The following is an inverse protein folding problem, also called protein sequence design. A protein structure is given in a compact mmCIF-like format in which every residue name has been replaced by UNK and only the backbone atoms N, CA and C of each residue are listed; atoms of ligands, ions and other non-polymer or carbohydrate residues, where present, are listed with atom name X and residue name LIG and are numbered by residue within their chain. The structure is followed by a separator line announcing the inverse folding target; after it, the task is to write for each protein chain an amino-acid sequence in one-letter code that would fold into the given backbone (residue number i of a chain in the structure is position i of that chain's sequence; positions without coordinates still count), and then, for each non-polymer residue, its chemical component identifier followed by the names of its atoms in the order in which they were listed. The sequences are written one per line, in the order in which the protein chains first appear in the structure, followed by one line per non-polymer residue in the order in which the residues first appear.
data_IF_408016318789
#
_entry.id   IF_408016318789
#
_cell.length_a   1.000
_cell.length_b   1.000
_cell.length_c   1.000
_cell.angle_alpha   90.00
_cell.angle_beta   90.00
_cell.angle_gamma   90.00
#
_symmetry.space_group_name_H-M   'P 1'
#
loop_
_entity.id
_entity.type
_entity.pdbx_description
1 polymer ?
#
# COMPACT_ATOMS: atom_id res chain seq x y z
N UNK A 1 -9.39 11.60 -11.28
CA UNK A 1 -10.98 11.29 -11.97
C UNK A 1 -11.03 9.97 -12.21
N UNK A 2 -12.17 9.67 -11.02
CA UNK A 2 -12.91 8.50 -11.05
C UNK A 2 -13.94 8.95 -10.72
N UNK A 3 -15.36 8.96 -11.75
CA UNK A 3 -16.43 9.23 -11.11
C UNK A 3 -17.32 7.58 -10.94
N UNK A 4 -18.51 7.52 -9.89
CA UNK A 4 -18.98 7.28 -9.89
C UNK A 4 -20.54 7.31 -8.98
N UNK A 5 -21.09 8.36 -8.83
CA UNK A 5 -22.15 8.89 -8.21
C UNK A 5 -23.07 7.76 -8.02
N UNK A 6 -23.60 7.75 -7.11
CA UNK A 6 -24.54 8.17 -5.90
C UNK A 6 -25.22 7.51 -4.77
N UNK A 7 -25.25 8.09 -3.75
CA UNK A 7 -25.84 7.47 -2.73
C UNK A 7 -25.38 7.94 -0.46
N UNK A 8 -25.86 8.69 -0.28
CA UNK A 8 -26.14 9.00 1.24
C UNK A 8 -25.79 8.03 2.22
N UNK A 9 -24.72 7.85 2.83
CA UNK A 9 -24.36 7.31 4.13
C UNK A 9 -23.02 7.75 4.21
N UNK A 10 -23.22 8.32 5.46
CA UNK A 10 -22.28 8.74 6.84
C UNK A 10 -21.38 7.67 7.15
N UNK A 11 -20.41 7.03 6.33
CA UNK A 11 -19.30 5.94 6.80
C UNK A 11 -17.48 6.84 7.11
N UNK A 12 -17.44 6.61 8.64
CA UNK A 12 -15.88 7.78 8.25
C UNK A 12 -15.09 6.62 7.34
N UNK A 13 -14.56 7.48 6.57
CA UNK A 13 -13.75 6.73 4.79
C UNK A 13 -12.28 7.29 5.93
N UNK A 14 -11.46 6.28 6.57
CA UNK A 14 -10.27 5.76 6.68
C UNK A 14 -9.49 6.38 5.79
N UNK A 15 -9.08 7.00 5.47
CA UNK A 15 -8.11 7.57 4.42
C UNK A 15 -6.73 7.15 4.25
N UNK A 16 -6.32 5.69 3.46
CA UNK A 16 -4.98 5.59 3.66
C UNK A 16 -4.53 5.43 2.15
N UNK A 17 -3.43 5.90 1.76
CA UNK A 17 -2.97 6.58 0.51
C UNK A 17 -1.61 6.11 0.14
N UNK A 18 -1.60 5.41 -1.06
CA UNK A 18 -0.68 4.19 -1.09
C UNK A 18 -0.19 4.59 -2.78
N UNK A 19 1.46 4.27 -2.58
CA UNK A 19 1.78 3.38 -4.25
C UNK A 19 1.90 1.95 -4.41
N UNK A 20 1.53 1.31 -5.53
CA UNK A 20 1.33 0.07 -6.49
C UNK A 20 2.42 -0.03 -7.13
N UNK A 21 2.96 -0.95 -7.24
CA UNK A 21 3.63 -1.65 -8.13
C UNK A 21 3.15 -2.75 -9.06
N UNK A 22 2.56 -2.55 -10.22
CA UNK A 22 2.27 -3.99 -11.40
C UNK A 22 3.44 -3.99 -12.21
N UNK A 23 3.77 -5.48 -11.88
CA UNK A 23 5.20 -5.95 -13.22
C UNK A 23 4.29 -6.36 -14.26
N UNK A 24 4.51 -5.64 -15.63
CA UNK A 24 4.06 -6.49 -16.91
C UNK A 24 5.60 -7.11 -16.83
N UNK A 25 5.00 -8.63 -16.82
CA UNK A 25 6.05 -9.40 -17.67
C UNK A 25 5.26 -10.46 -18.60
N UNK A 26 5.72 -10.16 -19.36
CA UNK A 26 4.74 -10.56 -20.68
C UNK A 26 5.19 -12.06 -20.81
N UNK A 27 5.63 -12.68 -19.75
CA UNK A 27 5.80 -14.07 -19.53
C UNK A 27 4.38 -14.57 -19.55
N UNK A 28 3.57 -15.76 -20.16
CA UNK A 28 2.76 -16.73 -19.75
C UNK A 28 2.63 -16.41 -18.48
N UNK A 29 1.58 -15.95 -18.05
CA UNK A 29 1.09 -16.03 -16.58
C UNK A 29 0.52 -17.94 -16.41
N UNK A 30 1.59 -18.29 -15.92
CA UNK A 30 1.53 -20.08 -15.86
C UNK A 30 0.39 -20.15 -14.84
N UNK A 31 -0.57 -20.90 -15.45
CA UNK A 31 -1.95 -21.36 -15.58
C UNK A 31 -2.30 -21.46 -13.87
N UNK A 32 -1.31 -21.66 -12.87
CA UNK A 32 -1.00 -22.15 -11.70
C UNK A 32 -1.97 -21.96 -10.48
N UNK A 33 -2.70 -20.47 -10.14
CA UNK A 33 -3.88 -20.39 -9.77
C UNK A 33 -5.02 -19.00 -10.91
N UNK A 34 -5.67 -19.18 -11.42
CA UNK A 34 -6.66 -18.21 -12.06
C UNK A 34 -7.61 -18.55 -10.50
N UNK A 35 -7.65 -17.55 -10.12
CA UNK A 35 -8.80 -17.41 -8.78
C UNK A 35 -9.71 -16.90 -9.93
N UNK A 36 -10.60 -17.42 -10.25
CA UNK A 36 -11.76 -16.81 -10.83
C UNK A 36 -12.82 -16.23 -10.32
N UNK A 37 -12.17 -14.48 -10.75
CA UNK A 37 -13.37 -13.62 -10.04
C UNK A 37 -14.77 -13.64 -10.16
N UNK A 38 -15.46 -12.98 -9.13
CA UNK A 38 -16.39 -12.97 -9.13
C UNK A 38 -17.23 -12.17 -9.83
N UNK A 39 -17.17 -11.71 -10.98
CA UNK A 39 -17.42 -10.73 -12.18
C UNK A 39 -18.37 -11.32 -12.78
N UNK A 40 -19.42 -10.29 -11.88
CA UNK A 40 -20.98 -10.33 -11.97
C UNK A 40 -21.45 -9.32 -13.30
N UNK A 41 -20.46 -8.46 -14.14
CA UNK A 41 -20.80 -7.53 -14.71
C UNK A 41 -21.28 -6.69 -14.42
N UNK A 42 -21.32 -6.29 -12.67
CA UNK A 42 -21.92 -5.21 -12.03
C UNK A 42 -20.89 -4.67 -11.00
N UNK A 43 -21.29 -3.56 -10.48
CA UNK A 43 -20.67 -3.12 -9.04
C UNK A 43 -19.13 -2.44 -9.12
N UNK A 44 -18.91 -2.45 -8.43
CA UNK A 44 -17.02 -1.82 -8.46
C UNK A 44 -16.20 -2.72 -8.10
N UNK A 45 -14.95 -1.88 -8.04
CA UNK A 45 -13.45 -3.14 -7.55
C UNK A 45 -13.01 -1.43 -6.64
N UNK A 46 -12.92 -1.68 -4.98
CA UNK A 46 -12.48 -1.11 -4.41
C UNK A 46 -10.88 -1.57 -4.17
N UNK A 47 -9.72 -1.06 -4.44
CA UNK A 47 -8.69 -1.27 -4.54
C UNK A 47 -7.46 -0.95 -3.19
N UNK A 48 -7.91 -0.38 -2.15
CA UNK A 48 -7.19 0.34 -1.22
C UNK A 48 -7.73 0.06 0.35
N UNK A 49 -8.02 -1.65 0.13
CA UNK A 49 -8.87 -1.40 1.21
C UNK A 49 -7.74 -2.19 2.93
N UNK A 50 -7.38 -1.66 3.25
CA UNK A 50 -6.61 -2.07 4.19
C UNK A 50 -6.81 -3.10 5.28
N UNK A 51 -5.81 -4.01 5.72
CA UNK A 51 -6.30 -5.39 6.35
C UNK A 51 -5.09 -5.28 7.23
N UNK A 52 -5.35 -5.73 8.67
CA UNK A 52 -3.72 -6.16 9.47
C UNK A 52 -4.04 -7.48 10.14
N UNK A 53 -3.14 -7.73 10.37
CA UNK A 53 -2.74 -8.83 11.58
C UNK A 53 -2.68 -8.54 12.94
N UNK A 54 -3.33 -8.81 14.27
CA UNK A 54 -3.77 -8.68 15.97
C UNK A 54 -1.76 -7.92 15.65
N UNK A 55 -0.93 -8.71 15.42
CA UNK A 55 0.23 -8.66 15.87
C UNK A 55 1.27 -7.71 15.64
N UNK A 56 0.66 -7.12 14.39
CA UNK A 56 1.28 -5.48 13.85
C UNK A 56 0.05 -4.79 13.78
N UNK A 57 -0.87 -4.70 14.65
CA UNK A 57 -1.99 -3.80 14.94
C UNK A 57 -0.98 -2.49 15.58
N UNK A 58 -0.62 -1.41 14.75
CA UNK A 58 -0.62 -0.09 14.73
C UNK A 58 -1.90 0.67 15.89
N UNK A 59 -1.91 1.36 17.18
CA UNK A 59 -2.58 2.08 17.78
C UNK A 59 -2.89 3.26 16.98
N UNK A 60 -4.31 2.81 16.42
CA UNK A 60 -5.16 4.31 16.35
C UNK A 60 -6.18 5.06 16.99
N UNK A 61 -5.63 6.77 16.94
CA UNK A 61 -5.89 7.41 17.32
C UNK A 61 -7.84 7.10 17.49
N UNK A 62 -8.85 7.33 18.69
CA UNK A 62 -9.88 7.64 19.00
C UNK A 62 -10.66 7.31 20.14
N UNK A 63 -12.04 7.18 20.45
CA UNK A 63 -12.42 6.72 21.04
C UNK A 63 -12.65 5.29 21.23
N UNK A 64 -12.91 4.31 22.38
CA UNK A 64 -12.47 2.91 22.55
C UNK A 64 -13.02 1.89 21.74
N UNK A 65 -14.72 2.50 21.42
CA UNK A 65 -15.45 1.67 20.41
C UNK A 65 -15.39 1.99 19.07
N UNK A 66 -14.81 3.41 18.53
CA UNK A 66 -14.53 3.34 17.16
C UNK A 66 -12.82 2.40 16.96
N UNK A 67 -12.29 2.33 17.72
CA UNK A 67 -10.63 1.23 17.92
C UNK A 67 -11.34 0.07 17.69
N UNK A 68 -12.78 -0.32 18.85
CA UNK A 68 -12.60 -1.71 18.34
C UNK A 68 -13.35 -2.07 16.99
N UNK A 69 -13.96 -1.35 16.55
CA UNK A 69 -15.20 -1.73 15.05
C UNK A 69 -14.12 -1.53 13.99
N UNK A 70 -12.82 -0.04 13.90
CA UNK A 70 -11.91 -0.18 13.46
C UNK A 70 -10.54 -1.79 13.43
N UNK A 71 -10.62 -2.47 14.31
CA UNK A 71 -9.96 -3.40 14.34
C UNK A 71 -10.44 -4.38 14.09
N UNK A 72 -11.63 -4.94 14.28
CA UNK A 72 -12.75 -5.70 14.15
C UNK A 72 -12.65 -5.84 12.20
N UNK A 73 -12.99 -4.75 11.84
CA UNK A 73 -12.67 -4.92 10.49
C UNK A 73 -11.48 -4.84 9.77
N UNK A 74 -10.16 -4.45 10.76
CA UNK A 74 -9.26 -4.44 9.83
C UNK A 74 -8.31 -6.12 9.86
N UNK A 75 -9.06 -6.94 10.87
CA UNK A 75 -8.63 -8.09 10.85
C UNK A 75 -9.44 -9.54 10.40
N UNK A 76 -10.66 -9.21 10.47
CA UNK A 76 -12.04 -9.78 10.02
C UNK A 76 -12.88 -9.75 8.29
N UNK A 77 -12.06 -10.07 7.45
CA UNK A 77 -13.04 -9.94 6.11
C UNK A 77 -14.43 -10.84 6.17
N UNK A 78 -14.59 -11.67 6.78
CA UNK A 78 -15.81 -12.28 6.49
C UNK A 78 -17.11 -12.17 7.33
N UNK A 79 -16.84 -10.91 8.27
CA UNK A 79 -18.02 -10.54 8.40
C UNK A 79 -18.84 -9.12 8.27
N UNK A 80 -18.14 -8.24 8.71
CA UNK A 80 -18.70 -6.98 8.28
C UNK A 80 -18.65 -6.46 6.94
N UNK A 81 -17.26 -6.81 6.22
CA UNK A 81 -16.86 -6.37 4.80
C UNK A 81 -17.61 -7.43 3.96
N UNK A 82 -17.17 -8.40 3.66
CA UNK A 82 -18.04 -9.42 2.98
C UNK A 82 -19.58 -9.12 2.80
N UNK A 83 -20.21 -8.72 3.72
CA UNK A 83 -21.52 -8.76 3.96
C UNK A 83 -22.32 -6.98 3.19
N UNK A 84 -21.39 -6.15 3.23
CA UNK A 84 -21.32 -4.97 2.96
C UNK A 84 -21.01 -4.76 1.32
N UNK A 85 -20.30 -5.78 0.78
CA UNK A 85 -19.91 -5.83 -0.44
C UNK A 85 -20.98 -6.13 -1.89
N UNK A 86 -21.34 -7.08 -1.15
CA UNK A 86 -22.90 -6.91 -2.41
C UNK A 86 -22.15 -7.42 -3.68
N UNK A 87 -22.64 -7.00 -4.84
CA UNK A 87 -22.02 -6.90 -5.98
C UNK A 87 -20.46 -6.85 -6.15
N UNK A 88 -19.93 -5.68 -5.31
CA UNK A 88 -18.46 -5.50 -5.37
C UNK A 88 -17.59 -6.50 -5.21
N UNK A 89 -16.27 -6.60 -5.25
CA UNK A 89 -15.53 -6.47 -4.87
C UNK A 89 -14.00 -5.74 -4.16
N UNK A 90 -13.51 -6.44 -3.82
CA UNK A 90 -12.10 -5.44 -3.01
C UNK A 90 -11.00 -6.28 -2.81
N UNK A 91 -9.79 -5.50 -3.22
CA UNK A 91 -8.25 -5.56 -3.33
C UNK A 91 -7.48 -5.18 -1.68
N UNK A 92 -7.43 -6.09 -1.12
CA UNK A 92 -6.62 -5.69 0.49
C UNK A 92 -4.93 -5.55 0.65
N UNK A 93 -4.97 -4.93 1.62
CA UNK A 93 -3.24 -4.33 1.26
C UNK A 93 -3.10 -4.23 2.79
N UNK A 94 -1.77 -4.50 3.35
CA UNK A 94 -1.39 -4.57 4.48
C UNK A 94 -1.56 -2.80 5.00
N UNK A 95 -1.98 -2.36 6.18
CA UNK A 95 -2.26 -1.68 6.81
C UNK A 95 -1.05 -0.43 7.31
N UNK A 96 -1.31 0.77 6.93
CA UNK A 96 0.06 1.68 7.44
C UNK A 96 0.36 1.40 8.53
N UNK A 97 1.65 1.11 9.36
CA UNK A 97 3.12 1.92 8.22
C UNK A 97 3.52 0.32 7.77
N UNK A 98 2.85 -0.56 8.27
CA UNK A 98 2.69 -1.86 7.94
C UNK A 98 4.58 -2.62 7.79
N UNK A 99 5.03 -2.98 7.03
CA UNK A 99 6.46 -3.58 6.96
C UNK A 99 7.21 -2.45 7.11
N UNK A 100 7.26 -1.12 6.01
CA UNK A 100 7.96 -0.09 6.14
C UNK A 100 8.27 0.91 7.54
N UNK A 101 7.27 0.03 8.40
CA UNK A 101 7.04 1.00 10.30
C UNK A 101 8.58 0.02 11.00
N UNK A 102 8.79 -1.08 10.08
CA UNK A 102 9.99 -1.88 10.80
C UNK A 102 11.31 -1.77 10.31
N UNK A 103 12.16 -1.56 11.45
CA UNK A 103 13.36 -0.80 11.02
C UNK A 103 14.72 -2.12 11.18
N UNK A 104 14.41 -2.75 11.69
CA UNK A 104 15.00 -4.00 11.22
C UNK A 104 14.93 -5.20 10.20
N UNK A 105 16.41 -5.59 8.92
CA UNK A 105 15.74 -5.89 7.91
C UNK A 105 14.91 -7.18 8.26
N UNK A 106 15.77 -8.02 9.10
CA UNK A 106 15.52 -9.63 8.78
C UNK A 106 14.29 -9.45 9.58
N UNK A 107 13.75 -8.63 10.68
CA UNK A 107 12.27 -8.65 11.01
C UNK A 107 11.21 -8.28 10.15
N UNK A 108 11.65 -7.35 9.01
CA UNK A 108 10.16 -6.70 8.26
C UNK A 108 10.45 -7.94 7.10
N UNK A 109 11.35 -8.61 6.58
CA UNK A 109 11.28 -9.50 5.86
C UNK A 109 10.91 -10.80 6.08
N UNK A 110 10.84 -11.27 7.09
CA UNK A 110 9.90 -12.12 7.98
C UNK A 110 8.77 -11.81 8.18
N UNK A 111 8.14 -10.56 8.80
CA UNK A 111 6.67 -10.10 8.64
C UNK A 111 6.18 -10.10 7.55
N UNK A 112 6.87 -9.63 6.28
CA UNK A 112 5.80 -9.29 5.20
C UNK A 112 5.64 -10.72 4.77
N UNK A 113 6.61 -12.05 4.87
CA UNK A 113 6.53 -13.43 4.49
C UNK A 113 5.13 -14.00 5.05
N UNK A 114 4.75 -13.35 6.08
CA UNK A 114 3.88 -13.62 7.37
C UNK A 114 2.50 -12.96 6.87
N UNK A 115 2.66 -12.01 6.71
CA UNK A 115 1.43 -11.21 6.89
C UNK A 115 1.01 -11.46 5.05
N UNK A 116 1.71 -11.98 4.55
CA UNK A 116 1.32 -12.21 2.87
C UNK A 116 0.40 -14.04 3.35
N UNK A 117 1.19 -14.68 3.73
CA UNK A 117 0.67 -15.88 4.04
C UNK A 117 -0.65 -16.02 4.60
N UNK A 118 -1.00 -15.15 5.81
CA UNK A 118 -2.17 -15.16 6.20
C UNK A 118 -3.10 -14.33 5.40
N UNK A 119 -2.94 -13.15 4.86
CA UNK A 119 -4.00 -12.62 4.02
C UNK A 119 -4.49 -13.90 2.87
N UNK A 120 -3.44 -14.27 2.15
CA UNK A 120 -3.72 -15.84 1.54
C UNK A 120 -4.16 -16.46 2.08
N UNK A 121 -4.30 -17.14 3.18
CA UNK A 121 -4.80 -18.42 3.85
C UNK A 121 -6.32 -17.52 4.39
N UNK A 122 -6.84 -16.33 4.56
CA UNK A 122 -7.96 -15.77 4.73
C UNK A 122 -9.15 -15.74 3.42
N UNK A 123 -8.45 -14.85 2.07
CA UNK A 123 -9.09 -14.88 0.91
C UNK A 123 -9.22 -15.94 0.64
N UNK A 124 -8.83 -17.04 0.63
CA UNK A 124 -8.57 -18.42 -0.29
C UNK A 124 -9.86 -19.24 1.22
N UNK A 125 -10.55 -19.11 2.55
CA UNK A 125 -10.56 -19.75 3.45
C UNK A 125 -12.13 -20.21 2.55
N UNK A 126 -11.98 -20.75 1.46
CA UNK A 126 -13.61 -21.22 1.48
C UNK A 126 -14.53 -22.66 1.86
N UNK A 127 -13.53 -22.94 3.03
CA UNK A 127 -13.95 -24.44 3.64
C UNK A 127 -15.07 -23.68 4.48
N UNK A 128 -14.14 -22.82 5.34
CA UNK A 128 -14.77 -21.98 6.51
C UNK A 128 -16.04 -20.84 6.06
N UNK A 129 -15.88 -20.21 4.73
CA UNK A 129 -16.28 -19.03 4.63
C UNK A 129 -16.95 -19.64 2.79
N UNK A 130 -17.69 -19.40 3.07
CA UNK A 130 -18.46 -20.25 1.65
C UNK A 130 -18.23 -19.08 0.59
N UNK A 131 -18.56 -18.66 -0.95
CA UNK A 131 -18.59 -17.49 -1.46
C UNK A 131 -17.51 -16.75 -1.25
N UNK A 132 -16.28 -16.59 -0.76
CA UNK A 132 -15.22 -16.02 -0.38
C UNK A 132 -13.99 -15.61 -1.57
N UNK A 133 -14.00 -16.87 -2.14
CA UNK A 133 -13.19 -16.76 -3.22
C UNK A 133 -13.22 -16.24 -4.61
N UNK A 134 -12.46 -15.26 -4.93
CA UNK A 134 -12.82 -14.49 -6.02
C UNK A 134 -13.80 -13.09 -5.41
N UNK A 135 -14.05 -12.84 -4.39
CA UNK A 135 -14.45 -11.57 -4.04
C UNK A 135 -13.53 -10.59 -3.22
N UNK A 136 -12.19 -11.25 -2.72
CA UNK A 136 -10.87 -10.17 -2.62
C UNK A 136 -9.80 -10.56 -3.10
N UNK A 137 -9.29 -10.26 -3.54
CA UNK A 137 -7.50 -9.82 -3.96
C UNK A 137 -6.75 -9.58 -3.22
N UNK A 138 -5.34 -9.76 -3.00
CA UNK A 138 -4.47 -9.10 -2.40
C UNK A 138 -3.07 -8.16 -3.30
N UNK A 139 -2.88 -7.57 -2.33
CA UNK A 139 -1.58 -6.84 -2.61
C UNK A 139 -0.54 -7.19 -1.51
N UNK A 140 0.90 -7.54 -2.02
CA UNK A 140 1.66 -8.25 -1.40
C UNK A 140 2.26 -6.74 -0.49
N UNK A 141 2.72 -6.93 0.70
CA UNK A 141 3.53 -6.29 2.11
C UNK A 141 4.46 -6.80 1.27
N UNK A 142 5.97 -5.64 1.31
CA UNK A 142 7.17 -6.20 0.85
C UNK A 142 8.22 -5.75 1.95
N UNK A 143 9.34 -5.69 2.27
CA UNK A 143 10.48 -5.32 3.01
C UNK A 143 11.51 -4.59 1.63
N UNK A 144 11.20 -3.15 2.13
CA UNK A 144 12.19 -2.33 1.10
C UNK A 144 13.76 -2.09 1.57
N UNK A 145 14.37 -2.67 2.49
CA UNK A 145 15.55 -2.96 3.25
C UNK A 145 16.41 -3.58 1.92
N UNK A 146 16.24 -4.50 1.28
CA UNK A 146 16.87 -5.03 0.25
C UNK A 146 16.04 -5.03 -1.40
N UNK A 147 16.29 -4.40 -2.42
CA UNK A 147 15.44 -4.25 -3.28
C UNK A 147 15.73 -5.96 -4.45
N UNK A 148 16.49 -6.23 -3.66
CA UNK A 148 16.39 -8.34 -4.55
C UNK A 148 15.67 -9.27 -3.94
N UNK A 149 15.69 -8.76 -1.97
CA UNK A 149 14.67 -9.59 -1.51
C UNK A 149 13.30 -8.72 -1.70
N UNK A 150 13.51 -7.88 -2.04
CA UNK A 150 11.96 -7.05 -2.43
C UNK A 150 11.03 -7.78 -3.37
N UNK A 151 11.78 -8.01 -4.34
CA UNK A 151 11.37 -8.49 -5.82
C UNK A 151 11.71 -10.01 -5.78
N UNK A 152 11.77 -10.76 -4.87
CA UNK A 152 11.76 -12.37 -4.31
C UNK A 152 10.76 -12.42 -3.77
N UNK A 153 10.22 -11.65 -2.84
CA UNK A 153 8.71 -11.77 -2.29
C UNK A 153 7.60 -11.31 -2.92
N UNK A 154 7.74 -10.37 -3.78
CA UNK A 154 6.80 -9.88 -4.47
C UNK A 154 6.37 -10.67 -5.44
N UNK A 155 7.57 -11.41 -6.53
CA UNK A 155 7.18 -12.94 -7.64
C UNK A 155 6.75 -13.82 -6.87
N UNK A 156 6.73 -14.13 -5.75
CA UNK A 156 6.30 -15.20 -4.84
C UNK A 156 4.84 -15.08 -4.45
N UNK A 157 4.55 -13.89 -4.06
CA UNK A 157 3.13 -13.60 -3.42
C UNK A 157 2.35 -13.75 -4.80
N UNK A 158 2.99 -12.81 -6.21
CA UNK A 158 2.63 -13.41 -7.31
C UNK A 158 2.32 -14.26 -7.68
N UNK A 159 3.43 -15.07 -8.14
CA UNK A 159 3.21 -16.22 -9.15
C UNK A 159 2.34 -17.64 -8.07
N UNK A 160 2.66 -17.43 -6.40
CA UNK A 160 2.36 -18.83 -5.49
C UNK A 160 1.46 -18.09 -4.97
N UNK A 161 0.89 -16.93 -4.60
CA UNK A 161 -0.20 -16.69 -3.57
C UNK A 161 -1.53 -16.22 -4.46
N UNK A 162 -1.04 -15.79 -6.02
CA UNK A 162 -1.94 -15.20 -6.84
C UNK A 162 -1.93 -13.63 -6.30
N UNK A 163 -1.52 -13.33 -5.88
CA UNK A 163 -1.10 -11.16 -5.25
C UNK A 163 -1.79 -10.63 -6.36
N UNK A 164 -2.00 -9.43 -6.86
CA UNK A 164 -2.26 -8.78 -8.16
C UNK A 164 -1.04 -7.48 -8.28
N UNK A 165 -0.06 -7.46 -7.39
CA UNK A 165 0.95 -6.55 -7.10
C UNK A 165 1.80 -6.57 -6.04
N UNK A 166 2.18 -5.28 -5.33
CA UNK A 166 2.46 -4.58 -4.78
C UNK A 166 2.02 -3.58 -3.82
N UNK A 167 1.89 -3.44 -2.83
CA UNK A 167 1.23 -2.16 -2.00
C UNK A 167 2.50 -1.80 -0.82
N UNK A 168 2.91 -0.65 -1.20
CA UNK A 168 4.12 -0.05 -0.36
C UNK A 168 3.97 1.16 0.32
N UNK A 169 3.81 1.06 1.63
CA UNK A 169 3.61 2.43 2.74
C UNK A 169 4.61 3.41 2.79
N UNK A 170 4.71 3.86 1.35
CA UNK A 170 5.37 4.83 1.34
C UNK A 170 7.29 4.36 1.81
N UNK A 171 7.72 5.37 2.24
CA UNK A 171 9.18 4.73 2.14
C UNK A 171 9.49 3.84 3.87
N UNK A 172 10.28 3.33 3.22
CA UNK A 172 10.60 2.12 4.71
C UNK A 172 11.86 2.82 5.77
N UNK A 173 11.44 2.54 6.75
CA UNK A 173 12.08 2.98 8.13
C UNK A 173 13.62 2.20 8.22
N UNK A 174 14.58 2.75 8.60
CA UNK A 174 15.81 1.70 8.94
C UNK A 174 16.39 2.03 9.97
N UNK A 175 17.64 1.20 10.19
CA UNK A 175 18.34 2.20 11.52
C UNK A 175 19.89 2.85 11.13
N UNK A 176 19.76 4.59 11.69
CA UNK A 176 20.66 5.14 11.77
C UNK A 176 21.09 6.26 12.41
N UNK A 177 22.25 6.62 11.90
CA UNK A 177 22.65 7.38 12.65
C UNK A 177 22.54 8.83 13.64
N UNK A 178 20.76 8.84 12.80
CA UNK A 178 20.38 10.09 13.56
C UNK A 178 18.68 9.98 14.23
N UNK A 179 18.31 8.28 14.36
CA UNK A 179 17.35 7.89 14.82
C UNK A 179 16.86 7.30 13.15
N UNK A 180 15.79 6.57 12.91
CA UNK A 180 15.69 5.90 11.79
C UNK A 180 16.23 6.44 10.50
N UNK A 181 17.37 6.18 10.19
CA UNK A 181 18.12 6.62 8.42
C UNK A 181 17.13 5.96 7.51
N UNK A 182 16.88 5.81 6.21
CA UNK A 182 16.03 5.08 5.33
C UNK A 182 16.83 4.52 4.38
N UNK A 183 16.33 3.23 3.86
CA UNK A 183 17.35 2.65 3.09
C UNK A 183 16.96 3.53 1.64
N UNK A 184 18.58 4.13 0.84
CA UNK A 184 18.88 4.12 -0.58
C UNK A 184 19.28 2.62 -0.98
N UNK A 185 18.51 2.15 -2.07
CA UNK A 185 19.10 0.78 -2.39
C UNK A 185 19.93 1.47 -3.38
N UNK A 186 21.19 1.53 -3.65
CA UNK A 186 22.60 1.63 -3.98
C UNK A 186 23.52 0.30 -3.74
N UNK A 187 23.64 -0.40 -4.59
CA UNK A 187 24.40 -0.93 -5.09
C UNK A 187 24.01 -1.26 -6.78
N UNK A 188 23.23 -1.29 -6.85
CA UNK A 188 23.19 -1.91 -9.22
C UNK A 188 22.41 -0.72 -9.30
N UNK A 189 22.72 -0.25 -10.68
CA UNK A 189 21.82 0.63 -11.39
C UNK A 189 20.54 -0.34 -12.22
N UNK A 190 20.10 -1.73 -11.56
CA UNK A 190 18.99 -2.59 -12.00
C UNK A 190 18.40 -2.68 -10.90
N UNK A 191 18.21 -1.80 -10.05
CA UNK A 191 16.97 -2.37 -9.24
C UNK A 191 16.04 -1.01 -9.21
N UNK A 192 14.86 -1.10 -9.33
CA UNK A 192 13.47 -0.30 -9.39
C UNK A 192 13.79 0.32 -7.99
N UNK A 193 14.08 0.45 -6.92
CA UNK A 193 14.20 1.12 -5.36
C UNK A 193 15.25 1.84 -5.34
N UNK A 194 15.24 3.04 -6.03
CA UNK A 194 15.79 4.27 -5.28
C UNK A 194 15.04 4.95 -4.70
N UNK A 195 15.58 6.14 -4.02
CA UNK A 195 14.67 6.86 -3.20
C UNK A 195 14.64 6.79 -1.46
N UNK A 196 14.73 7.62 -1.15
CA UNK A 196 15.31 8.10 0.42
C UNK A 196 14.01 9.18 1.10
N UNK A 197 13.57 9.19 2.05
CA UNK A 197 12.50 9.53 2.96
C UNK A 197 11.29 10.26 2.57
N UNK A 198 10.14 9.82 3.27
CA UNK A 198 9.89 9.62 4.61
C UNK A 198 8.63 8.43 4.50
N UNK A 199 8.49 7.81 5.66
CA UNK A 199 6.97 7.07 5.56
C UNK A 199 6.04 8.04 5.52
N UNK A 200 4.94 7.19 5.55
CA UNK A 200 3.37 7.52 6.16
C UNK A 200 3.37 8.72 7.66
N UNK A 201 4.38 8.43 8.41
CA UNK A 201 4.46 9.04 9.65
C UNK A 201 6.87 9.54 9.62
N UNK A 202 6.16 10.92 9.23
CA UNK A 202 7.59 11.70 9.48
C UNK A 202 8.33 10.94 11.06
N UNK A 203 10.19 10.79 10.01
CA UNK A 203 10.87 10.24 11.64
C UNK A 203 10.75 11.55 12.53
N UNK A 204 11.23 11.43 13.58
CA UNK A 204 11.09 11.95 14.47
C UNK A 204 11.66 13.61 14.44
N UNK A 205 12.62 13.83 14.30
CA UNK A 205 13.38 15.32 13.66
C UNK A 205 12.32 15.98 12.69
N UNK A 206 11.98 15.38 11.80
CA UNK A 206 11.04 16.27 10.35
C UNK A 206 9.94 15.94 11.10
N UNK A 207 9.31 15.15 11.91
CA UNK A 207 7.95 15.36 12.74
C UNK A 207 8.01 16.63 13.63
N UNK A 208 8.61 16.50 14.13
CA UNK A 208 8.82 17.20 15.17
C UNK A 208 8.86 18.95 14.69
N UNK A 209 9.53 19.17 13.89
CA UNK A 209 10.05 20.28 13.07
C UNK A 209 8.58 21.01 12.24
N UNK A 210 7.87 19.93 11.73
CA UNK A 210 6.49 20.29 10.82
C UNK A 210 5.70 20.27 11.22
N UNK A 211 5.30 19.64 12.45
CA UNK A 211 3.75 19.64 13.02
C UNK A 211 4.14 19.09 14.37
N UNK A 212 4.67 19.56 15.43
CA UNK A 212 5.06 19.84 17.05
C UNK A 212 4.06 20.71 17.36
N UNK A 213 3.95 22.13 16.54
CA UNK A 213 2.59 23.26 16.70
C UNK A 213 1.67 23.12 15.76
N UNK A 214 1.77 22.25 14.91
CA UNK A 214 0.39 22.09 14.24
C UNK A 214 0.34 20.87 14.36
N UNK A 215 -0.42 19.53 15.38
CA UNK A 215 -0.63 18.01 14.83
C UNK A 215 -1.25 17.55 14.35
N UNK A 216 -2.52 18.98 14.16
CA UNK A 216 -3.67 18.49 13.29
C UNK A 216 -3.55 18.42 11.82
N UNK A 217 -2.48 18.91 11.14
CA UNK A 217 -1.77 18.52 9.63
C UNK A 217 -1.24 16.97 9.48
N UNK A 218 -1.21 16.40 10.79
CA UNK A 218 -0.74 14.94 10.63
C UNK A 218 -1.88 14.24 9.87
N UNK A 219 -1.36 13.45 8.86
CA UNK A 219 -2.10 11.96 8.52
C UNK A 219 -2.83 12.80 7.25
N UNK A 220 -4.41 12.05 7.00
CA UNK A 220 -4.58 12.61 5.75
C UNK A 220 -5.04 14.39 5.78
N UNK A 221 -4.85 14.97 6.34
CA UNK A 221 -4.74 16.33 6.26
C UNK A 221 -3.84 17.05 5.71
N UNK A 222 -2.91 16.71 5.41
CA UNK A 222 -1.87 17.42 5.07
C UNK A 222 -0.72 16.44 4.59
N UNK A 223 -0.13 15.62 5.50
CA UNK A 223 1.30 15.11 5.54
C UNK A 223 1.05 13.86 4.78
N UNK A 224 0.56 12.95 4.89
CA UNK A 224 0.15 11.76 3.73
C UNK A 224 0.56 12.17 2.14
N UNK A 225 -0.43 13.63 1.72
CA UNK A 225 -0.42 14.01 0.65
C UNK A 225 1.17 14.21 -0.10
N UNK A 226 1.33 15.13 1.25
CA UNK A 226 3.00 16.16 0.82
C UNK A 226 3.82 14.85 0.80
N UNK A 227 3.91 14.09 1.42
CA UNK A 227 5.38 12.90 1.33
C UNK A 227 5.17 12.14 0.58
N UNK A 228 3.95 11.26 -0.04
CA UNK A 228 3.57 10.69 -1.05
C UNK A 228 3.99 11.45 -2.61
N UNK A 229 3.80 12.41 -2.34
CA UNK A 229 3.49 13.02 -3.72
C UNK A 229 5.09 13.67 -3.89
N UNK A 230 5.64 14.44 -3.28
CA UNK A 230 6.95 14.32 -2.84
C UNK A 230 7.81 13.05 -3.46
N UNK A 231 7.34 11.74 -3.20
CA UNK A 231 8.28 10.28 -3.23
C UNK A 231 8.00 10.46 -4.66
N UNK A 232 6.24 10.31 -5.29
CA UNK A 232 6.36 10.06 -6.83
C UNK A 232 6.69 10.68 -7.95
N UNK A 233 7.46 12.31 -7.46
CA UNK A 233 7.58 13.46 -8.28
C UNK A 233 9.32 12.85 -8.32
N UNK A 234 10.10 12.34 -7.28
CA UNK A 234 11.38 11.95 -6.91
C UNK A 234 11.40 10.40 -8.39
N UNK A 235 10.08 9.69 -7.79
CA UNK A 235 10.70 8.68 -9.14
C UNK A 235 10.50 9.55 -10.36
N UNK A 236 9.80 10.25 -10.59
CA UNK A 236 9.95 10.92 -12.51
C UNK A 236 11.27 11.55 -12.88
N UNK A 237 11.46 12.31 -11.50
CA UNK A 237 12.56 13.35 -11.77
C UNK A 237 14.02 12.68 -12.25
N UNK A 238 14.15 11.46 -11.27
CA UNK A 238 15.02 10.31 -10.97
C UNK A 238 15.00 9.41 -12.89
N UNK A 239 14.39 9.61 -13.27
CA UNK A 239 14.07 8.77 -14.54
C UNK A 239 14.06 7.50 -14.63
N UNK A 240 13.21 6.84 -13.55
CA UNK A 240 12.75 5.65 -13.03
C UNK A 240 11.82 4.73 -14.02
N UNK A 241 11.07 5.92 -14.32
CA UNK A 241 9.64 5.43 -15.93
C UNK A 241 10.46 5.26 -17.03
N UNK A 242 11.50 6.72 -17.08
CA UNK A 242 12.32 6.50 -18.61
C UNK A 242 13.45 5.27 -18.63
N UNK A 243 13.91 4.37 -17.52
CA UNK A 243 14.33 3.11 -17.19
C UNK A 243 13.68 2.03 -17.86
N UNK A 244 12.47 2.17 -16.83
CA UNK A 244 11.77 1.05 -17.07
C UNK A 244 10.39 1.31 -17.78
N UNK A 245 9.70 1.99 -18.73
CA UNK A 245 8.58 2.44 -19.48
C UNK A 245 7.14 1.65 -19.31
N UNK A 246 7.40 0.14 -19.16
CA UNK A 246 6.31 -0.63 -18.28
C UNK A 246 5.61 -0.75 -17.56
N UNK A 247 6.46 0.14 -16.47
CA UNK A 247 6.40 0.05 -15.03
C UNK A 247 4.98 0.85 -14.73
N UNK A 248 3.83 -0.03 -14.08
CA UNK A 248 2.55 0.68 -13.64
C UNK A 248 2.79 0.93 -11.92
N UNK A 249 2.39 2.47 -11.43
CA UNK A 249 2.08 2.90 -10.36
C UNK A 249 0.97 3.40 -10.47
N UNK A 250 0.28 2.95 -9.37
CA UNK A 250 -0.87 3.66 -8.55
C UNK A 250 -0.80 5.06 -7.70
N UNK A 251 -1.53 5.50 -7.56
CA UNK A 251 -1.26 6.61 -6.33
C UNK A 251 -3.12 7.01 -5.77
N UNK A 252 -3.30 6.52 -4.82
CA UNK A 252 -4.28 6.82 -4.18
C UNK A 252 -4.60 8.76 -4.35
N UNK A 253 -5.93 8.67 -3.35
CA UNK A 253 -6.81 10.05 -3.35
C UNK A 253 -6.23 11.05 -4.05
N UNK A 254 -6.91 10.92 -5.53
CA UNK A 254 -6.88 11.12 -6.49
C UNK A 254 -5.48 12.27 -7.10
N UNK A 255 -4.09 10.91 -6.50
CA UNK A 255 -3.09 11.34 -6.85
C UNK A 255 -2.47 12.43 -6.45
N UNK A 256 -2.84 12.42 -5.25
CA UNK A 256 -1.98 13.12 -3.86
C UNK A 256 -1.27 14.72 -4.62
N UNK A 257 -2.66 15.51 -5.21
CA UNK A 257 -1.97 16.79 -5.59
C UNK A 257 -1.44 16.99 -6.77
N UNK A 258 -0.77 15.69 -7.35
CA UNK A 258 0.16 15.72 -8.46
C UNK A 258 -1.18 16.34 -9.99
N UNK A 259 -1.79 15.99 -9.89
CA UNK A 259 -3.22 16.51 -10.97
C UNK A 259 -3.55 17.55 -11.24
N UNK A 260 -3.87 18.07 -10.09
CA UNK A 260 -4.13 19.69 -9.61
C UNK A 260 -2.58 20.64 -9.86
N UNK A 261 -1.22 20.16 -10.00
CA UNK A 261 -0.28 20.77 -10.33
C UNK A 261 0.44 20.17 -11.03
N UNK A 262 -0.26 19.73 -11.99
CA UNK A 262 0.82 19.09 -13.32
C UNK A 262 1.60 19.52 -13.72
N UNK A 263 0.45 21.15 -14.54
CA UNK A 263 0.82 22.45 -15.17
C UNK A 263 2.32 23.08 -14.27
N UNK A 264 2.37 23.18 -13.16
CA UNK A 264 2.81 24.04 -12.85
C UNK A 264 4.35 23.29 -12.63
N UNK A 265 3.95 22.14 -12.51
CA UNK A 265 5.42 20.96 -12.30
C UNK A 265 5.99 20.96 -13.48
N UNK A 266 5.30 20.60 -14.81
CA UNK A 266 6.16 20.46 -15.78
C UNK A 266 7.00 22.03 -16.86
N UNK A 267 6.41 23.16 -15.94
CA UNK A 267 7.27 24.48 -16.19
C UNK A 267 8.65 24.36 -15.20
N UNK A 268 8.99 23.37 -14.47
CA UNK A 268 10.17 23.38 -13.94
C UNK A 268 11.10 23.00 -14.35
N UNK A 269 11.24 22.46 -15.84
CA UNK A 269 11.92 21.66 -16.14
C UNK A 269 13.54 23.16 -16.81
N UNK A 270 14.24 23.27 -15.87
CA UNK A 270 15.11 23.74 -16.01
C UNK A 270 16.25 22.82 -16.76
N UNK A 271 16.23 23.07 -18.13
CA UNK A 271 17.43 22.87 -18.75
C UNK A 271 18.77 21.97 -18.83
#
# INVERSE_FOLDING_TARGET
MVFLLRGRLSVIALALHTLYFITSTSAARADTHRIKWHDTGKGSIAIEEAWTIPESSSKVGGGAAAIAELNDNLFNIYDQRLTRMDANDMVLSCASPCIQGMSDPAAAEAMAINVNNQLAAQIYNESSHPNITGRFGAFAAVSMHNATSAAVELRRAVQELGFLGALVNDYQQTNGKYGSTMYSGTQSPSSMFQFTSTLRTNVAPISTLFYSQVPWLRGPSQEFSVTLSTHVLGLCTNGVFDRFPTLKVIVGHMGERIPSDLDRIDKVRTT
#
